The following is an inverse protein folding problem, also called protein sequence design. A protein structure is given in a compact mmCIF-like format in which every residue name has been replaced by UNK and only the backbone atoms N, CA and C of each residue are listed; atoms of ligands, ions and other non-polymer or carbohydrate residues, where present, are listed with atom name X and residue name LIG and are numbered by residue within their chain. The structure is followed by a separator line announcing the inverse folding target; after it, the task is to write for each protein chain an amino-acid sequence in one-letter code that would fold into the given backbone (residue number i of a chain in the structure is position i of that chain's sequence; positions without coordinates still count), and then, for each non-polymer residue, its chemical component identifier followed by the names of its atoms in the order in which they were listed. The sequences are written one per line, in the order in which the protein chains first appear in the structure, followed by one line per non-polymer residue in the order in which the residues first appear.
data_IF_077144124396
#
_entry.id   IF_077144124396
#
_cell.length_a   1.000
_cell.length_b   1.000
_cell.length_c   1.000
_cell.angle_alpha   90.00
_cell.angle_beta   90.00
_cell.angle_gamma   90.00
#
_symmetry.space_group_name_H-M   'P 1'
#
loop_
_entity.id
_entity.type
_entity.pdbx_description
1 polymer ?
#
# COMPACT_ATOMS: atom_id res chain seq x y z
N UNK A 1 7.60 8.47 22.60
CA UNK A 1 7.47 9.27 21.54
C UNK A 1 9.19 9.29 20.83
N UNK A 2 8.06 9.49 19.56
CA UNK A 2 9.36 9.26 18.64
C UNK A 2 9.34 10.28 17.41
N UNK A 3 10.71 10.46 16.27
CA UNK A 3 10.68 11.02 14.92
C UNK A 3 10.46 10.15 13.99
N UNK A 4 8.82 10.36 12.76
CA UNK A 4 9.02 9.30 11.75
C UNK A 4 8.92 10.00 10.79
N UNK A 5 9.35 9.86 9.98
CA UNK A 5 9.41 10.08 8.23
C UNK A 5 8.08 9.18 7.86
N UNK A 6 7.23 9.67 7.14
CA UNK A 6 5.80 8.79 6.58
C UNK A 6 6.03 9.33 5.00
N UNK A 7 6.79 8.43 4.02
CA UNK A 7 6.55 8.93 2.38
C UNK A 7 5.30 8.68 2.04
N UNK A 8 5.19 9.24 0.80
CA UNK A 8 3.56 9.28 0.58
C UNK A 8 2.40 9.37 1.28
N UNK A 9 3.18 10.53 2.62
CA UNK A 9 1.98 11.04 3.34
C UNK A 9 0.82 11.61 2.92
N UNK A 10 0.57 12.22 1.69
CA UNK A 10 -0.44 12.60 1.14
C UNK A 10 -1.35 11.70 0.22
N UNK A 11 -0.86 10.22 0.15
CA UNK A 11 -1.71 9.44 -0.18
C UNK A 11 -2.46 8.54 0.40
N UNK A 12 -3.21 7.68 -0.17
CA UNK A 12 -4.56 7.13 0.32
C UNK A 12 -4.28 6.38 1.87
N UNK A 13 -2.82 5.69 2.47
CA UNK A 13 -2.72 5.02 2.83
C UNK A 13 -1.64 6.03 4.25
N UNK A 14 -0.87 6.71 3.70
CA UNK A 14 0.01 8.30 4.06
C UNK A 14 -1.04 8.74 5.05
N UNK A 15 -1.50 9.43 5.11
CA UNK A 15 -2.50 10.29 5.18
C UNK A 15 -2.92 9.75 6.59
N UNK A 16 -3.80 8.67 6.45
CA UNK A 16 -4.21 7.93 7.76
C UNK A 16 -3.23 7.83 8.68
N UNK A 17 -2.11 7.45 8.53
CA UNK A 17 -0.86 7.00 9.19
C UNK A 17 -0.22 8.14 9.99
N UNK A 18 0.07 9.52 9.04
CA UNK A 18 0.40 10.90 9.44
C UNK A 18 -0.66 11.12 10.87
N UNK A 19 -1.75 11.14 10.51
CA UNK A 19 -3.02 11.65 11.19
C UNK A 19 -2.91 11.19 12.96
N UNK A 20 -2.70 9.37 13.37
CA UNK A 20 -2.59 8.84 14.28
C UNK A 20 -1.50 8.95 14.41
N UNK A 21 -0.30 9.22 13.97
CA UNK A 21 1.11 9.35 14.77
C UNK A 21 1.18 11.13 15.38
N UNK A 22 0.61 11.84 14.59
CA UNK A 22 0.04 13.12 15.41
C UNK A 22 -0.59 13.06 16.78
N UNK A 23 -2.15 12.43 16.52
CA UNK A 23 -2.75 12.06 18.00
C UNK A 23 -2.39 11.32 18.94
N UNK A 24 -1.10 10.69 18.44
CA UNK A 24 -0.35 9.75 19.74
C UNK A 24 0.77 10.47 20.22
N UNK A 25 0.91 11.80 19.66
CA UNK A 25 2.45 13.06 19.82
C UNK A 25 3.39 13.17 19.70
N UNK A 26 3.41 12.01 18.56
CA UNK A 26 4.67 11.53 17.66
C UNK A 26 5.43 12.84 16.78
N UNK A 27 6.32 13.21 16.47
CA UNK A 27 6.70 13.74 15.63
C UNK A 27 6.51 13.47 13.93
N UNK A 28 6.40 14.02 13.23
CA UNK A 28 6.05 13.62 11.98
C UNK A 28 6.82 14.16 10.97
N UNK A 29 7.50 13.71 10.18
CA UNK A 29 7.94 14.31 9.03
C UNK A 29 7.10 13.75 7.58
N UNK A 30 6.21 14.45 7.25
CA UNK A 30 5.62 13.96 6.42
C UNK A 30 5.76 14.28 4.50
N UNK A 31 6.73 13.20 4.16
CA UNK A 31 7.06 13.82 3.10
C UNK A 31 6.21 13.04 1.32
N UNK A 32 6.18 13.86 0.76
CA UNK A 32 5.19 13.95 -0.77
C UNK A 32 5.14 14.22 -1.74
N UNK A 33 5.77 14.48 -2.61
CA UNK A 33 5.85 15.28 -4.34
C UNK A 33 4.81 16.51 -4.55
N UNK A 34 3.93 16.04 -4.10
CA UNK A 34 2.39 17.15 -4.00
C UNK A 34 2.30 18.01 -2.77
N UNK A 35 3.52 17.84 -1.95
CA UNK A 35 3.10 18.61 -0.50
C UNK A 35 2.32 19.96 -0.82
N UNK A 36 1.02 20.11 -0.32
CA UNK A 36 0.54 21.77 -0.90
C UNK A 36 1.15 23.13 0.03
N UNK A 37 1.33 23.84 -0.55
CA UNK A 37 2.02 25.00 0.35
C UNK A 37 1.45 25.23 1.23
N UNK A 38 -0.24 25.16 1.70
CA UNK A 38 -0.90 25.38 2.69
C UNK A 38 -1.43 23.89 2.98
N UNK A 39 -1.39 23.63 4.43
CA UNK A 39 -1.94 22.37 5.68
C UNK A 39 -2.66 22.93 6.57
N UNK A 40 -3.99 23.56 6.80
CA UNK A 40 -4.36 23.74 8.04
C UNK A 40 -4.97 22.34 8.28
N UNK A 41 -4.27 21.77 9.14
CA UNK A 41 -5.48 20.92 9.45
C UNK A 41 -3.95 19.19 9.91
N UNK A 42 -2.40 19.84 9.78
CA UNK A 42 -1.51 18.76 9.60
C UNK A 42 -0.68 19.15 11.27
N UNK A 43 -0.98 18.68 12.31
CA UNK A 43 -0.59 19.80 13.46
C UNK A 43 1.04 19.40 13.40
N UNK A 44 1.94 19.48 12.72
CA UNK A 44 3.34 20.22 13.42
C UNK A 44 4.50 20.37 13.21
N UNK A 45 4.92 19.50 11.55
CA UNK A 45 6.21 19.85 10.89
C UNK A 45 5.54 19.75 9.54
N UNK A 46 5.36 20.85 8.61
CA UNK A 46 5.26 20.64 7.40
C UNK A 46 5.37 19.74 6.16
N UNK A 47 4.71 19.32 5.50
CA UNK A 47 4.78 18.10 4.75
C UNK A 47 6.40 18.46 3.48
N UNK A 48 7.50 17.66 3.79
CA UNK A 48 8.71 17.64 3.43
C UNK A 48 8.42 17.25 1.77
N UNK A 49 8.57 18.24 1.47
CA UNK A 49 8.32 18.14 -0.10
C UNK A 49 9.63 17.49 -1.10
N UNK A 50 9.41 16.01 -1.15
CA UNK A 50 10.89 15.54 -2.08
C UNK A 50 9.74 14.61 -3.04
N UNK A 51 10.30 14.37 -4.62
CA UNK A 51 10.28 13.64 -5.17
C UNK A 51 11.70 12.50 -4.59
N UNK A 52 11.35 11.61 -4.04
CA UNK A 52 12.11 10.26 -3.80
C UNK A 52 12.76 9.91 -5.34
N UNK A 53 11.48 9.67 -6.22
CA UNK A 53 12.39 9.00 -7.53
C UNK A 53 12.93 9.79 -8.06
N UNK A 54 13.18 11.37 -8.15
CA UNK A 54 14.18 12.02 -8.68
C UNK A 54 15.08 12.57 -7.86
N UNK A 55 14.78 12.57 -6.60
CA UNK A 55 15.61 13.01 -5.12
C UNK A 55 17.58 12.34 -5.57
N UNK A 56 18.46 13.32 -5.27
CA UNK A 56 19.87 12.93 -5.28
C UNK A 56 19.70 12.34 -4.00
N UNK A 57 20.85 11.13 -3.32
CA UNK A 57 21.25 11.05 -2.04
C UNK A 57 21.41 11.48 -1.48
N UNK A 58 21.85 12.56 -1.34
CA UNK A 58 22.04 14.10 -0.67
C UNK A 58 20.34 14.37 0.42
N UNK A 59 19.41 14.76 -0.97
CA UNK A 59 18.18 15.37 -0.63
C UNK A 59 17.43 13.81 0.24
N UNK A 60 18.00 12.67 -0.16
CA UNK A 60 17.18 11.58 0.56
C UNK A 60 18.12 11.45 2.16
N UNK A 61 19.09 11.83 2.17
CA UNK A 61 19.72 11.75 3.61
C UNK A 61 19.16 12.41 4.45
N UNK A 62 19.01 14.07 4.02
CA UNK A 62 18.35 15.16 4.51
C UNK A 62 17.10 14.50 5.02
N UNK A 63 16.56 14.00 4.20
CA UNK A 63 15.09 13.54 4.33
C UNK A 63 14.61 12.40 5.08
N UNK A 64 15.93 11.91 6.02
CA UNK A 64 15.81 10.54 6.92
C UNK A 64 16.65 10.84 8.12
N UNK A 65 17.18 12.20 7.81
CA UNK A 65 18.21 12.94 8.91
C UNK A 65 17.33 13.17 10.28
N UNK A 66 18.16 12.24 11.18
CA UNK A 66 17.30 12.73 12.83
C UNK A 66 16.03 12.11 13.20
N UNK A 67 15.58 11.33 12.00
CA UNK A 67 14.25 10.10 12.11
C UNK A 67 14.51 8.93 13.31
N UNK A 68 13.38 8.46 13.76
CA UNK A 68 13.80 7.01 14.11
C UNK A 68 13.31 6.26 13.40
N UNK A 69 12.63 6.26 12.80
CA UNK A 69 11.10 5.04 11.81
C UNK A 69 11.39 5.76 10.14
N UNK A 70 11.13 5.49 9.34
CA UNK A 70 11.15 5.26 8.25
C UNK A 70 9.75 4.93 7.59
N UNK A 71 8.66 5.62 7.37
CA UNK A 71 7.06 4.33 6.53
C UNK A 71 7.36 4.76 5.88
N UNK A 72 7.72 3.47 4.88
CA UNK A 72 7.84 3.90 3.93
C UNK A 72 6.33 3.11 2.66
N UNK A 73 5.74 4.15 2.50
CA UNK A 73 4.41 4.32 1.49
C UNK A 73 4.15 4.84 0.32
N UNK A 74 5.31 5.36 -0.36
CA UNK A 74 5.30 6.50 -2.13
C UNK A 74 5.45 4.92 -2.68
N UNK A 75 4.85 5.62 -3.65
CA UNK A 75 5.37 4.21 -5.05
C UNK A 75 5.11 5.61 -6.28
N UNK A 76 5.31 5.20 -7.53
CA UNK A 76 5.93 6.05 -8.57
C UNK A 76 4.70 5.61 -9.55
N UNK A 77 4.11 4.13 -8.96
CA UNK A 77 3.40 3.59 -10.52
C UNK A 77 4.28 2.99 -11.39
N UNK A 78 5.66 2.96 -11.40
CA UNK A 78 6.54 2.18 -11.79
C UNK A 78 7.45 1.32 -10.89
N UNK A 79 7.29 -0.16 -11.13
CA UNK A 79 8.20 -0.87 -10.57
C UNK A 79 9.85 -0.39 -10.35
N UNK A 80 9.90 -0.51 -11.56
CA UNK A 80 12.07 0.13 -11.44
C UNK A 80 11.92 1.02 -10.87
N UNK A 81 11.48 2.40 -10.26
CA UNK A 81 11.47 3.60 -10.24
C UNK A 81 11.30 3.45 -8.26
N UNK A 82 10.17 2.51 -7.81
CA UNK A 82 10.21 1.99 -6.56
C UNK A 82 10.79 1.52 -5.93
N UNK A 83 11.71 0.63 -6.66
CA UNK A 83 12.98 -0.28 -6.06
C UNK A 83 14.36 0.88 -5.87
N UNK A 84 14.77 1.51 -6.85
CA UNK A 84 15.68 2.60 -7.17
C UNK A 84 15.15 3.60 -5.50
N UNK A 85 13.86 3.90 -5.27
CA UNK A 85 13.75 4.99 -4.50
C UNK A 85 13.73 4.17 -2.71
N UNK A 86 13.54 2.74 -3.20
CA UNK A 86 13.50 1.70 -1.89
C UNK A 86 15.10 2.08 -1.68
N UNK A 87 15.81 1.71 -2.52
CA UNK A 87 16.81 1.50 -2.16
C UNK A 87 17.87 2.58 -1.76
N UNK A 88 17.48 3.96 -2.16
CA UNK A 88 17.82 5.19 -1.63
C UNK A 88 17.48 5.36 -0.38
N UNK A 89 16.00 4.93 0.12
CA UNK A 89 15.79 5.43 1.47
C UNK A 89 16.44 4.39 2.69
N UNK A 90 16.70 3.05 2.09
CA UNK A 90 16.99 1.91 2.70
C UNK A 90 18.73 2.30 3.00
N UNK A 91 19.53 2.86 2.47
CA UNK A 91 20.67 3.24 2.33
C UNK A 91 20.40 4.41 3.18
N UNK A 92 19.96 5.44 3.66
CA UNK A 92 20.16 6.32 4.35
C UNK A 92 19.24 5.87 5.68
N UNK A 93 18.50 5.19 5.71
CA UNK A 93 18.14 4.66 7.10
C UNK A 93 19.16 3.80 7.69
N UNK A 94 19.82 3.28 7.04
CA UNK A 94 20.93 2.37 7.12
C UNK A 94 21.98 3.19 7.93
N UNK A 95 22.46 3.96 7.54
CA UNK A 95 23.25 4.95 8.06
C UNK A 95 22.92 5.69 8.91
N UNK A 96 21.31 5.73 9.19
CA UNK A 96 21.15 6.55 10.34
C UNK A 96 20.31 5.38 11.79
N UNK A 97 20.57 4.37 11.57
CA UNK A 97 20.13 3.40 12.30
C UNK A 97 18.41 3.36 12.59
N UNK A 98 17.75 3.58 11.44
CA UNK A 98 16.77 4.04 11.74
C UNK A 98 16.08 3.06 11.43
N UNK A 99 14.74 2.75 12.05
CA UNK A 99 13.77 0.96 11.48
C UNK A 99 13.07 1.98 10.50
N UNK A 100 13.21 0.67 9.40
CA UNK A 100 12.42 1.15 8.02
C UNK A 100 11.75 -0.22 7.79
N UNK A 101 9.76 0.66 8.02
CA UNK A 101 8.73 0.33 8.08
C UNK A 101 8.15 0.25 6.22
N UNK A 102 8.03 -1.13 5.67
CA UNK A 102 7.54 -1.53 3.98
C UNK A 102 6.26 -1.91 4.36
N UNK A 103 5.57 -1.07 3.39
CA UNK A 103 3.98 -1.38 2.91
C UNK A 103 4.15 -2.47 1.77
N UNK A 104 3.73 -4.07 1.33
CA UNK A 104 4.08 -4.46 0.53
C UNK A 104 2.41 -5.58 0.17
N UNK A 105 2.47 -6.18 -0.57
CA UNK A 105 1.37 -6.90 -1.13
C UNK A 105 1.38 -8.61 -0.76
N UNK A 106 0.16 -9.12 -0.35
CA UNK A 106 -0.36 -10.50 -0.53
C UNK A 106 -0.04 -10.70 -1.72
N UNK A 107 0.98 -12.16 -2.20
CA UNK A 107 1.18 -12.94 -3.15
C UNK A 107 2.31 -12.38 -4.08
N UNK A 108 3.30 -11.68 -3.79
CA UNK A 108 3.90 -11.08 -4.52
C UNK A 108 5.24 -12.10 -4.75
N UNK A 109 5.45 -13.80 -4.63
CA UNK A 109 5.65 -14.70 -4.52
C UNK A 109 5.48 -15.52 -5.69
N UNK A 110 4.23 -15.51 -5.79
CA UNK A 110 3.06 -16.86 -6.37
C UNK A 110 2.77 -15.96 -8.27
N UNK A 111 2.13 -14.31 -7.86
CA UNK A 111 1.34 -14.06 -9.10
C UNK A 111 2.33 -13.30 -10.09
N UNK A 112 2.41 -13.33 -11.13
CA UNK A 112 3.81 -12.57 -11.69
C UNK A 112 3.62 -11.58 -12.79
N UNK A 113 2.73 -10.46 -12.18
CA UNK A 113 2.29 -9.36 -12.59
C UNK A 113 3.34 -8.39 -12.08
N UNK A 114 3.99 -7.85 -13.29
CA UNK A 114 5.20 -6.56 -13.05
C UNK A 114 4.89 -5.57 -11.85
N UNK A 115 3.89 -5.02 -10.88
CA UNK A 115 3.85 -4.55 -10.01
C UNK A 115 4.47 -5.38 -9.09
N UNK A 116 4.04 -6.60 -9.03
CA UNK A 116 4.08 -7.34 -7.64
C UNK A 116 5.55 -8.12 -7.70
N UNK A 117 5.93 -8.21 -9.27
CA UNK A 117 7.62 -8.11 -9.15
C UNK A 117 8.16 -6.89 -8.33
N UNK A 118 7.75 -5.96 -9.03
CA UNK A 118 8.05 -4.58 -8.15
C UNK A 118 8.29 -4.74 -6.63
N UNK A 119 7.17 -4.37 -6.27
CA UNK A 119 7.47 -4.94 -5.02
C UNK A 119 8.02 -6.20 -4.42
N UNK A 120 8.37 -7.20 -4.78
CA UNK A 120 9.27 -8.67 -4.74
C UNK A 120 10.51 -7.86 -4.64
N UNK A 121 11.13 -7.25 -5.89
CA UNK A 121 11.83 -6.65 -5.71
C UNK A 121 12.28 -5.51 -4.77
N UNK A 122 11.35 -4.66 -4.36
CA UNK A 122 11.70 -3.58 -3.16
C UNK A 122 12.35 -4.67 -2.03
N UNK A 123 11.17 -5.77 -1.58
CA UNK A 123 11.73 -6.50 -0.35
C UNK A 123 12.62 -7.42 -0.07
N UNK A 124 13.20 -7.39 -1.31
CA UNK A 124 14.56 -8.16 -1.54
C UNK A 124 15.88 -7.22 -1.22
N UNK A 125 15.34 -6.06 -1.87
CA UNK A 125 16.50 -5.04 -1.28
C UNK A 125 16.21 -4.56 -0.21
N UNK A 126 15.57 -4.65 0.72
CA UNK A 126 14.93 -4.17 2.31
C UNK A 126 16.10 -5.31 2.81
N UNK A 127 14.85 -6.17 2.95
CA UNK A 127 15.75 -7.89 3.32
C UNK A 127 17.25 -8.36 3.23
N UNK A 128 18.16 -7.52 2.33
CA UNK A 128 19.22 -8.38 2.18
C UNK A 128 20.27 -6.47 2.34
N UNK A 129 19.72 -5.55 3.24
CA UNK A 129 20.36 -4.72 3.76
C UNK A 129 20.61 -4.55 5.14
N UNK A 130 21.67 -4.02 5.76
CA UNK A 130 21.97 -3.97 7.28
C UNK A 130 20.88 -3.15 8.26
N UNK A 131 19.74 -2.58 7.42
CA UNK A 131 18.77 -1.67 8.26
C UNK A 131 17.77 -2.21 8.65
N UNK A 132 17.57 -1.91 10.22
CA UNK A 132 16.28 -2.59 10.51
C UNK A 132 15.49 -2.65 10.20
N UNK A 133 14.24 -3.55 9.79
CA UNK A 133 13.56 -3.02 8.89
C UNK A 133 12.46 -4.34 9.64
N UNK A 134 11.02 -3.85 9.42
CA UNK A 134 10.06 -4.29 9.05
C UNK A 134 8.87 -4.11 8.06
N UNK A 135 8.58 -5.50 7.33
CA UNK A 135 7.52 -5.71 6.37
C UNK A 135 5.95 -6.44 6.38
N UNK A 136 5.05 -5.78 6.09
CA UNK A 136 3.78 -6.00 6.35
C UNK A 136 3.37 -6.06 4.78
N UNK A 137 2.99 -6.92 4.55
CA UNK A 137 1.89 -7.59 3.58
C UNK A 137 0.85 -7.96 3.98
N UNK A 138 -0.08 -6.63 2.57
CA UNK A 138 -1.95 -6.84 3.08
C UNK A 138 -2.41 -7.13 1.70
N UNK A 139 -3.41 -7.57 1.67
CA UNK A 139 -4.30 -7.85 0.26
C UNK A 139 -4.59 -6.38 -0.18
N UNK A 140 -5.87 -6.15 -0.99
CA UNK A 140 -5.76 -5.19 -2.05
C UNK A 140 -6.59 -3.91 -1.06
N UNK A 141 -6.42 -3.33 -1.19
CA UNK A 141 -7.04 -1.65 -0.38
C UNK A 141 -8.52 -1.54 -1.11
N UNK A 142 -9.46 -1.18 -0.28
CA UNK A 142 -10.74 -0.81 -1.30
C UNK A 142 -10.73 -0.06 -2.43
N UNK A 143 -10.01 0.72 -2.39
CA UNK A 143 -9.95 1.64 -3.28
C UNK A 143 -9.16 1.16 -4.47
N UNK A 144 -8.16 0.41 -4.37
CA UNK A 144 -7.70 -0.05 -5.47
C UNK A 144 -8.73 -1.12 -6.27
N UNK A 145 -9.26 -1.77 -5.30
CA UNK A 145 -10.25 -3.13 -6.06
C UNK A 145 -11.75 -2.34 -6.55
N UNK A 146 -11.60 -0.69 -5.95
CA UNK A 146 -13.19 -0.03 -6.75
C UNK A 146 -12.47 0.89 -8.05
N UNK A 147 -11.20 0.96 -8.25
CA UNK A 147 -10.23 1.35 -9.21
C UNK A 147 -10.36 0.11 -10.35
N UNK A 148 -9.87 -0.93 -9.97
CA UNK A 148 -9.81 -1.71 -10.93
C UNK A 148 -11.16 -2.20 -11.62
N UNK A 149 -12.66 -2.20 -10.61
CA UNK A 149 -13.77 -2.29 -11.24
C UNK A 149 -14.28 -1.21 -12.11
N UNK A 150 -13.71 0.25 -12.01
CA UNK A 150 -13.68 1.58 -13.18
C UNK A 150 -12.72 1.51 -14.15
N UNK A 151 -11.84 0.89 -13.85
CA UNK A 151 -11.25 0.41 -15.27
C UNK A 151 -11.80 -0.55 -16.33
N UNK A 152 -12.19 -2.15 -15.56
CA UNK A 152 -13.07 -2.56 -16.47
C UNK A 152 -14.17 -1.89 -16.66
N UNK A 153 -15.24 -0.88 -16.81
CA UNK A 153 -16.57 -0.59 -16.91
C UNK A 153 -16.19 0.53 -18.19
N UNK A 154 -14.65 0.80 -18.30
CA UNK A 154 -14.69 1.12 -19.60
C UNK A 154 -14.54 1.05 -20.57
N UNK A 155 -14.09 -0.20 -20.89
CA UNK A 155 -14.73 -0.99 -22.16
C UNK A 155 -16.21 -1.07 -22.20
N UNK A 156 -16.75 -0.72 -23.57
CA UNK A 156 -17.96 -0.66 -24.12
C UNK A 156 -18.51 -1.35 -23.95
N UNK A 157 -19.76 -1.40 -23.90
CA UNK A 157 -21.11 -2.58 -23.81
C UNK A 157 -20.88 -3.23 -22.59
N UNK A 158 -19.68 -3.89 -22.77
CA UNK A 158 -19.32 -5.40 -21.54
C UNK A 158 -18.62 -4.62 -20.51
N UNK A 159 -17.84 -5.56 -19.13
CA UNK A 159 -17.41 -5.85 -18.39
C UNK A 159 -16.37 -7.03 -18.27
N UNK A 160 -15.71 -7.08 -18.80
CA UNK A 160 -15.29 -8.57 -18.76
C UNK A 160 -14.46 -8.85 -17.36
N UNK A 161 -15.09 -9.77 -16.15
CA UNK A 161 -14.86 -9.94 -15.49
C UNK A 161 -13.27 -11.35 -15.23
N UNK A 162 -12.90 -11.71 -15.06
CA UNK A 162 -12.12 -13.06 -14.88
C UNK A 162 -12.48 -14.07 -14.48
N UNK A 163 -12.83 -15.24 -14.36
CA UNK A 163 -13.79 -16.51 -14.47
C UNK A 163 -13.33 -16.58 -12.92
N UNK A 164 -13.71 -16.93 -12.23
CA UNK A 164 -13.48 -17.78 -10.97
C UNK A 164 -11.93 -16.91 -10.08
N UNK A 165 -12.09 -15.85 -10.34
CA UNK A 165 -10.94 -14.95 -9.24
C UNK A 165 -11.54 -14.47 -8.11
N UNK A 166 -11.12 -14.64 -6.84
CA UNK A 166 -12.01 -14.00 -5.86
C UNK A 166 -10.91 -13.02 -5.58
N UNK A 167 -10.67 -12.11 -4.93
CA UNK A 167 -10.32 -10.88 -3.87
C UNK A 167 -10.73 -10.69 -2.32
N UNK A 168 -9.94 -10.29 -1.56
CA UNK A 168 -9.93 -10.41 -0.09
C UNK A 168 -10.11 -8.32 0.15
N UNK A 169 -11.07 -7.88 0.03
CA UNK A 169 -10.86 -6.17 -0.09
C UNK A 169 -10.14 -5.74 1.42
N UNK A 170 -8.85 -5.10 1.68
CA UNK A 170 -9.16 -4.76 3.11
C UNK A 170 -8.89 -3.00 3.18
N UNK A 171 -9.50 -2.58 4.67
CA UNK A 171 -9.49 -1.27 4.71
C UNK A 171 -8.37 -0.38 5.04
N UNK A 172 -8.45 0.57 4.49
CA UNK A 172 -7.16 1.36 4.44
C UNK A 172 -6.27 2.04 6.20
N UNK A 173 -7.81 1.94 6.87
CA UNK A 173 -7.78 2.61 8.38
C UNK A 173 -7.00 1.53 9.30
N UNK A 174 -7.26 0.42 9.24
CA UNK A 174 -7.26 -0.97 9.72
C UNK A 174 -5.82 -1.02 9.29
N UNK A 175 -4.97 -1.04 8.33
CA UNK A 175 -3.48 -0.86 7.71
C UNK A 175 -2.97 -0.04 8.29
N UNK A 176 -3.40 0.88 8.24
CA UNK A 176 -2.94 2.19 9.33
C UNK A 176 -2.50 1.75 10.48
N UNK A 177 -3.87 1.67 11.07
CA UNK A 177 -3.19 1.39 12.63
C UNK A 177 -1.95 0.63 13.24
N UNK A 178 -2.44 -0.86 11.89
CA UNK A 178 -1.04 -1.73 12.53
C UNK A 178 0.28 -1.29 11.74
N UNK A 179 0.43 -0.11 10.96
CA UNK A 179 1.27 0.17 10.33
C UNK A 179 2.27 1.12 11.77
N UNK A 180 1.01 1.61 12.31
CA UNK A 180 1.86 2.77 13.33
C UNK A 180 2.31 2.14 14.47
N UNK A 181 1.65 0.80 14.82
CA UNK A 181 2.35 -0.11 15.72
C UNK A 181 3.49 -0.63 15.31
N UNK A 182 3.81 -1.46 14.38
CA UNK A 182 4.65 -1.90 13.71
C UNK A 182 6.11 -0.64 13.89
N UNK A 183 6.16 0.25 13.59
CA UNK A 183 6.49 1.22 13.17
C UNK A 183 7.28 1.98 14.94
N UNK A 184 6.45 1.98 15.60
CA UNK A 184 6.50 2.47 17.02
C UNK A 184 7.06 1.77 18.06
N UNK A 185 7.25 0.19 17.81
CA UNK A 185 7.49 -1.22 18.16
C UNK A 185 9.11 -1.41 17.60
N UNK A 186 9.70 -2.44 18.16
CA UNK A 186 10.64 -2.86 17.54
C UNK A 186 11.09 -3.44 16.31
N UNK A 187 11.60 -3.52 15.32
CA UNK A 187 11.37 -3.95 14.11
C UNK A 187 11.73 -5.66 14.24
N UNK A 188 10.59 -5.94 14.05
CA UNK A 188 10.18 -7.49 13.55
C UNK A 188 10.24 -8.32 12.77
N UNK A 189 10.99 -7.99 11.64
CA UNK A 189 11.34 -8.66 10.08
C UNK A 189 10.02 -8.58 9.48
N UNK A 190 9.43 -10.00 8.86
CA UNK A 190 8.91 -10.41 8.11
C UNK A 190 7.14 -10.10 9.13
N UNK A 191 6.10 -9.32 9.37
CA UNK A 191 4.76 -9.36 10.02
C UNK A 191 4.22 -10.54 9.40
N UNK A 192 3.07 -11.15 10.17
CA UNK A 192 2.00 -11.57 9.46
C UNK A 192 1.13 -10.82 8.35
N UNK A 193 0.54 -11.40 7.52
CA UNK A 193 0.21 -10.97 6.69
C UNK A 193 -1.30 -10.37 7.30
N UNK A 194 -1.78 -9.38 6.55
CA UNK A 194 -3.08 -8.79 6.49
C UNK A 194 -4.12 -8.83 5.83
N UNK A 195 -5.34 -9.90 5.79
CA UNK A 195 -6.01 -10.22 4.71
C UNK A 195 -7.48 -9.47 4.88
N UNK A 196 -8.73 -8.61 4.20
CA UNK A 196 -9.44 -7.83 4.70
C UNK A 196 -10.50 -9.04 5.50
N UNK A 197 -11.75 -8.59 5.74
CA UNK A 197 -12.66 -9.38 6.38
C UNK A 197 -13.56 -10.60 5.78
N UNK A 198 -13.47 -10.06 4.24
CA UNK A 198 -14.32 -11.03 3.60
C UNK A 198 -13.53 -11.42 2.30
N UNK A 199 -13.68 -12.43 1.70
CA UNK A 199 -13.21 -13.22 0.62
C UNK A 199 -14.83 -13.22 -0.65
N UNK A 200 -14.72 -12.15 -1.26
CA UNK A 200 -15.60 -12.45 -2.31
C UNK A 200 -15.23 -12.44 -3.90
N UNK A 201 -15.47 -12.74 -4.98
CA UNK A 201 -15.54 -13.43 -6.37
C UNK A 201 -15.43 -11.48 -7.01
N UNK A 202 -14.67 -11.67 -7.62
CA UNK A 202 -14.67 -10.25 -8.48
C UNK A 202 -15.80 -9.55 -8.81
N UNK A 203 -16.66 -10.49 -9.46
CA UNK A 203 -17.75 -10.58 -10.22
C UNK A 203 -19.18 -9.85 -8.63
N UNK A 204 -18.86 -10.01 -7.47
CA UNK A 204 -20.04 -9.25 -6.96
C UNK A 204 -19.56 -8.32 -6.45
N UNK A 205 -18.02 -7.89 -6.07
CA UNK A 205 -17.26 -6.38 -6.27
C UNK A 205 -17.51 -5.63 -7.14
N UNK A 206 -17.55 -6.00 -8.04
CA UNK A 206 -18.01 -5.16 -9.18
C UNK A 206 -19.58 -5.19 -9.51
N UNK A 207 -20.29 -5.83 -8.96
CA UNK A 207 -22.01 -6.03 -9.30
C UNK A 207 -22.06 -4.44 -8.01
N UNK A 208 -21.68 -4.68 -6.47
CA UNK A 208 -21.95 -3.78 -6.07
C UNK A 208 -21.35 -2.01 -6.24
N UNK A 209 -20.06 -2.07 -6.63
CA UNK A 209 -19.31 -1.27 -7.31
C UNK A 209 -20.21 -0.30 -8.17
N UNK A 210 -21.04 -1.03 -9.08
CA UNK A 210 -21.70 -0.48 -10.33
C UNK A 210 -22.76 -0.16 -9.93
N UNK A 211 -23.59 -0.69 -9.04
CA UNK A 211 -24.71 -0.39 -9.16
C UNK A 211 -24.93 0.68 -8.06
N UNK A 212 -23.92 1.00 -7.15
CA UNK A 212 -23.39 1.99 -6.06
C UNK A 212 -23.06 3.08 -7.01
N UNK A 213 -21.97 3.32 -8.28
CA UNK A 213 -22.11 4.38 -9.31
C UNK A 213 -22.36 4.49 -10.45
N UNK A 214 -23.98 3.76 -10.28
CA UNK A 214 -25.24 4.20 -11.45
C UNK A 214 -24.52 3.27 -12.56
N UNK A 215 -23.37 2.72 -12.81
CA UNK A 215 -22.66 1.79 -13.94
C UNK A 215 -23.68 0.67 -14.57
N UNK A 216 -24.02 1.29 -15.24
CA UNK A 216 -24.63 -0.23 -16.34
C UNK A 216 -23.71 -1.09 -17.41
N UNK A 217 -22.86 -1.87 -16.78
CA UNK A 217 -22.32 -2.32 -17.69
C UNK A 217 -22.81 -4.33 -17.63
N UNK A 218 -22.99 -4.82 -18.98
CA UNK A 218 -23.13 -6.07 -18.88
C UNK A 218 -21.96 -6.75 -18.30
N UNK A 219 -21.94 -7.28 -16.86
CA UNK A 219 -20.77 -8.32 -16.56
C UNK A 219 -20.64 -9.25 -17.58
N UNK A 220 -19.46 -9.73 -18.32
CA UNK A 220 -19.32 -11.24 -18.82
C UNK A 220 -17.89 -11.63 -18.50
N UNK A 221 -18.04 -12.86 -17.97
CA UNK A 221 -17.48 -13.98 -17.33
C UNK A 221 -16.33 -14.41 -18.03
N UNK A 222 -14.65 -13.75 -18.32
CA UNK A 222 -14.10 -14.57 -19.79
C UNK A 222 -12.73 -14.95 -19.16
N UNK A 223 -12.30 -16.62 -19.97
CA UNK A 223 -10.95 -16.70 -19.02
C UNK A 223 -10.19 -15.72 -19.25
N UNK A 224 -8.81 -16.25 -17.87
CA UNK A 224 -7.99 -15.46 -17.32
C UNK A 224 -6.74 -16.56 -18.11
N UNK A 225 -6.34 -16.43 -18.99
CA UNK A 225 -5.17 -18.03 -19.48
C UNK A 225 -4.09 -17.53 -18.60
N UNK A 226 -2.67 -18.60 -18.46
CA UNK A 226 -1.89 -18.09 -18.29
C UNK A 226 -1.37 -18.12 -16.43
N UNK A 227 -0.38 -17.82 -16.02
CA UNK A 227 0.17 -18.29 -14.98
C UNK A 227 -0.59 -17.16 -13.62
N UNK A 228 -0.42 -15.67 -14.23
CA UNK A 228 -1.50 -14.91 -13.64
C UNK A 228 -2.28 -15.32 -12.97
N UNK A 229 -3.94 -15.81 -14.02
CA UNK A 229 -4.86 -16.73 -14.02
C UNK A 229 -5.16 -17.57 -12.90
N UNK A 230 -3.90 -18.60 -13.21
CA UNK A 230 -3.59 -19.70 -12.54
C UNK A 230 -3.74 -19.41 -11.07
N UNK A 231 -2.74 -18.19 -10.91
CA UNK A 231 -2.45 -17.99 -9.56
C UNK A 231 -3.72 -17.16 -8.55
N UNK A 232 -3.99 -16.17 -9.18
CA UNK A 232 -5.36 -15.43 -8.82
C UNK A 232 -6.67 -16.63 -8.13
N UNK A 233 -6.49 -17.73 -9.45
CA UNK A 233 -7.87 -18.82 -9.16
C UNK A 233 -7.24 -19.77 -7.84
N UNK A 234 -6.24 -19.69 -7.72
CA UNK A 234 -5.64 -20.24 -6.34
C UNK A 234 -6.32 -19.75 -5.26
N UNK A 235 -6.36 -18.40 -5.44
CA UNK A 235 -6.39 -17.69 -4.15
C UNK A 235 -4.87 -17.29 -3.63
N UNK A 236 -3.78 -16.85 -4.81
CA UNK A 236 -2.33 -16.42 -4.11
C UNK A 236 -2.61 -14.80 -3.48
N UNK A 237 -3.46 -13.90 -3.66
CA UNK A 237 -4.02 -12.55 -3.85
C UNK A 237 -5.01 -12.36 -2.12
N UNK A 238 -5.09 -13.78 -1.59
CA UNK A 238 -5.72 -13.94 -0.25
C UNK A 238 -5.27 -14.27 0.45
N UNK A 239 -5.48 -13.67 1.92
CA UNK A 239 -5.12 -14.28 3.21
C UNK A 239 -6.27 -14.43 4.08
N UNK A 240 -7.23 -15.54 3.87
CA UNK A 240 -8.01 -16.08 4.62
C UNK A 240 -7.91 -16.30 6.08
N UNK A 241 -6.46 -16.99 6.22
CA UNK A 241 -6.36 -17.46 7.73
C UNK A 241 -6.17 -16.41 8.72
N UNK A 242 -5.91 -14.90 7.99
CA UNK A 242 -5.08 -13.57 8.48
C UNK A 242 -6.46 -12.72 8.35
N UNK A 243 -7.50 -12.96 8.23
CA UNK A 243 -9.16 -11.76 7.99
C UNK A 243 -8.39 -11.47 9.24
N UNK A 244 -8.79 -9.72 9.06
CA UNK A 244 -7.97 -8.67 10.35
C UNK A 244 -9.66 -8.09 9.92
N UNK A 245 -10.03 -6.98 11.11
CA UNK A 245 -10.64 -5.68 10.38
C UNK A 245 -11.94 -6.45 10.70
N UNK A 246 -12.78 -5.06 10.47
CA UNK A 246 -14.42 -5.14 10.22
C UNK A 246 -15.01 -4.29 9.44
N UNK A 247 -14.22 -3.28 8.16
CA UNK A 247 -14.31 -2.82 7.12
C UNK A 247 -14.53 -3.30 6.32
N UNK A 248 -16.24 -3.42 5.44
CA UNK A 248 -16.10 -4.05 4.13
C UNK A 248 -16.21 -3.53 3.38
N UNK A 249 -16.03 -3.73 2.06
CA UNK A 249 -16.14 -3.34 1.03
C UNK A 249 -17.49 -2.29 0.38
N UNK A 250 -18.67 -3.07 1.13
CA UNK A 250 -19.93 -2.70 0.26
C UNK A 250 -20.24 -1.20 1.77
N UNK A 251 -19.26 -1.51 3.03
CA UNK A 251 -19.03 -0.33 4.18
C UNK A 251 -18.41 1.01 3.17
N UNK A 252 -17.57 0.42 2.57
CA UNK A 252 -16.75 1.51 1.97
C UNK A 252 -17.46 2.02 0.83
N UNK A 253 -17.82 1.22 -0.17
CA UNK A 253 -19.11 2.40 -1.36
C UNK A 253 -19.87 2.86 -0.78
N UNK A 254 -20.28 2.97 0.88
CA UNK A 254 -21.27 3.99 1.24
C UNK A 254 -20.97 5.35 1.77
N UNK A 255 -19.48 5.59 1.87
CA UNK A 255 -18.47 6.37 2.79
C UNK A 255 -18.68 7.77 1.45
#
# INVERSE_FOLDING_TARGET
MGKLLVTGATGTLGTPIVTRLLDLGHEVRAASRSAPHNTAGIGGKFPYRIDFATATPTEVEAAVDGMDTVIHCATSGRSKRDVEMTRALVAAATAKAAHFVYISIVGIDDIPLGYYKGKAAAERVIARSDVSWSILRTTQFHNLVASMCAGIARIPAIAPIPKGVSFQPIAVGEVADRLVEIATGPAIGRATDMGGPEVGRLHEFFGAWAAHNGVRRRAVSVPLPGAVGKALRQGGNLAPDHAVGSGTFAQFLAE
#
